data_IF_627873954000
#
_entry.id   IF_627873954000
#
_cell.length_a   1.000
_cell.length_b   1.000
_cell.length_c   1.000
_cell.angle_alpha   90.00
_cell.angle_beta   90.00
_cell.angle_gamma   90.00
#
_symmetry.space_group_name_H-M   'P 1'
#
loop_
_entity.id
_entity.type
_entity.pdbx_description
1 polymer ?
#
# COMPACT_ATOMS: atom_id res chain seq x y z
N UNK A 1 -7.32 32.74 13.64
CA UNK A 1 -7.78 31.78 12.43
C UNK A 1 -6.17 31.54 11.98
N UNK A 2 -5.77 30.53 12.02
CA UNK A 2 -5.04 29.68 11.82
C UNK A 2 -4.92 29.30 9.92
N UNK A 3 -4.10 30.17 8.69
CA UNK A 3 -4.71 30.26 7.88
C UNK A 3 -4.03 28.10 7.17
N UNK A 4 -5.61 27.78 6.64
CA UNK A 4 -5.18 26.46 5.61
C UNK A 4 -3.49 26.83 4.97
N UNK A 5 -2.79 25.61 5.06
CA UNK A 5 -1.46 25.88 4.24
C UNK A 5 -1.93 25.56 2.91
N UNK A 6 -1.24 26.98 2.05
CA UNK A 6 -1.73 26.19 1.11
C UNK A 6 -1.00 25.28 0.04
N UNK A 7 -1.57 23.94 -0.46
CA UNK A 7 -1.49 22.88 -0.99
C UNK A 7 -1.48 23.01 -2.43
N UNK A 8 -0.30 23.26 -3.16
CA UNK A 8 0.40 22.81 -4.77
C UNK A 8 0.41 21.35 -4.81
N UNK A 9 -0.61 21.07 -6.34
CA UNK A 9 -0.02 20.02 -7.11
C UNK A 9 1.42 19.37 -7.28
N UNK A 10 2.04 18.67 -6.57
CA UNK A 10 3.44 18.43 -7.23
C UNK A 10 4.56 19.81 -6.51
N UNK A 11 4.50 20.34 -5.86
CA UNK A 11 5.28 21.07 -5.15
C UNK A 11 5.88 20.29 -3.98
N UNK A 12 7.43 20.94 -3.73
CA UNK A 12 7.97 19.64 -2.92
C UNK A 12 7.95 20.73 -1.69
N UNK A 13 7.91 22.43 -1.56
CA UNK A 13 7.76 22.57 -0.48
C UNK A 13 6.51 22.91 0.22
N UNK A 14 5.35 22.49 -0.26
CA UNK A 14 4.14 22.59 0.29
C UNK A 14 3.90 21.07 0.93
N UNK A 15 2.73 21.06 2.09
CA UNK A 15 2.01 19.40 1.92
C UNK A 15 1.69 18.75 0.94
N UNK A 16 1.85 17.75 1.35
CA UNK A 16 0.69 16.45 -0.19
C UNK A 16 -0.55 16.56 -0.31
N UNK A 17 -1.02 16.97 -1.52
CA UNK A 17 -2.04 16.83 -1.65
C UNK A 17 -2.51 15.93 -1.70
N UNK A 18 -4.00 16.12 -0.97
CA UNK A 18 -4.92 14.46 -0.49
C UNK A 18 -5.06 13.52 -1.65
N UNK A 19 -5.08 14.08 -3.28
CA UNK A 19 -5.05 13.14 -4.25
C UNK A 19 -3.64 12.10 -3.92
N UNK A 20 -2.76 12.66 -4.25
CA UNK A 20 -1.07 11.59 -3.60
C UNK A 20 -1.30 10.81 -2.34
N UNK A 21 -2.09 11.49 -1.35
CA UNK A 21 -2.17 10.24 -0.06
C UNK A 21 -3.46 9.74 -0.47
N UNK A 22 -4.61 9.43 -1.11
CA UNK A 22 -5.72 8.70 -1.99
C UNK A 22 -4.86 7.57 -2.83
N UNK A 23 -3.96 8.43 -3.71
CA UNK A 23 -3.23 7.12 -4.61
C UNK A 23 -2.84 6.21 -3.78
N UNK A 24 -1.98 7.11 -2.64
CA UNK A 24 -0.83 5.82 -2.32
C UNK A 24 -1.16 4.83 -1.63
N UNK A 25 -2.74 5.43 -0.57
CA UNK A 25 -3.15 4.46 0.10
C UNK A 25 -4.21 3.62 -1.12
N UNK A 26 -4.41 4.02 -1.71
CA UNK A 26 -5.13 3.37 -2.81
C UNK A 26 -4.42 2.05 -3.67
N UNK A 27 -2.87 2.29 -4.09
CA UNK A 27 -2.15 1.50 -4.34
C UNK A 27 -1.96 0.17 -3.28
N UNK A 28 -1.97 0.46 -2.31
CA UNK A 28 -1.56 -0.57 -1.01
C UNK A 28 -3.21 -1.59 -1.05
N UNK A 29 -4.24 -0.78 -1.02
CA UNK A 29 -5.68 -1.85 -1.13
C UNK A 29 -5.46 -2.69 -2.51
N UNK A 30 -5.19 -1.83 -3.75
CA UNK A 30 -5.06 -2.43 -4.92
C UNK A 30 -4.21 -3.54 -4.64
N UNK A 31 -2.99 -3.71 -4.38
CA UNK A 31 -2.35 -4.93 -4.04
C UNK A 31 -2.75 -5.87 -3.81
N UNK A 32 -3.68 -5.85 -2.86
CA UNK A 32 -4.50 -7.22 -2.71
C UNK A 32 -5.31 -7.55 -2.73
N UNK A 33 -6.25 -6.59 -3.36
CA UNK A 33 -7.48 -6.91 -4.43
C UNK A 33 -7.35 -7.71 -5.68
N UNK A 34 -6.09 -6.88 -6.57
CA UNK A 34 -6.02 -7.69 -7.30
C UNK A 34 -5.34 -8.94 -7.90
N UNK A 35 -4.75 -9.77 -6.27
CA UNK A 35 -3.89 -10.89 -6.74
C UNK A 35 -5.13 -11.79 -5.75
N UNK A 36 -6.54 -11.39 -5.40
CA UNK A 36 -7.16 -12.65 -5.03
C UNK A 36 -7.91 -13.44 -5.77
N UNK A 37 -8.08 -12.88 -7.25
CA UNK A 37 -8.80 -13.80 -8.92
C UNK A 37 -7.69 -15.05 -9.15
N UNK A 38 -6.43 -14.26 -9.00
CA UNK A 38 -5.06 -15.22 -9.67
C UNK A 38 -4.56 -16.19 -8.62
N UNK A 39 -5.25 -16.58 -7.64
CA UNK A 39 -5.09 -17.72 -6.55
C UNK A 39 -4.95 -18.57 -7.47
N UNK A 40 -5.97 -19.17 -7.66
CA UNK A 40 -6.27 -20.55 -8.51
C UNK A 40 -5.33 -20.31 -9.40
N UNK A 41 -5.10 -19.52 -10.15
CA UNK A 41 -4.06 -19.80 -11.54
C UNK A 41 -2.64 -20.42 -11.24
N UNK A 42 -2.26 -18.64 -10.17
CA UNK A 42 -0.83 -19.28 -9.69
C UNK A 42 -0.40 -20.49 -9.06
N UNK A 43 -1.33 -21.02 -8.30
CA UNK A 43 -1.18 -22.57 -7.79
C UNK A 43 -1.27 -23.53 -8.76
N UNK A 44 -1.46 -23.49 -10.03
CA UNK A 44 -1.12 -24.55 -11.43
C UNK A 44 0.26 -23.31 -12.22
N UNK A 45 0.21 -22.70 -12.38
CA UNK A 45 1.36 -22.20 -12.61
C UNK A 45 2.66 -22.37 -12.19
N UNK A 46 3.01 -22.39 -10.54
CA UNK A 46 3.80 -22.69 -10.09
C UNK A 46 3.86 -24.56 -9.66
N UNK A 47 2.82 -25.39 -9.45
CA UNK A 47 2.62 -26.69 -9.63
C UNK A 47 2.56 -26.57 -7.85
N UNK A 48 1.82 -25.85 -7.24
CA UNK A 48 1.90 -26.20 -5.81
C UNK A 48 0.76 -26.48 -5.31
N UNK A 49 0.16 -26.75 -4.12
CA UNK A 49 -1.14 -26.25 -3.62
C UNK A 49 -1.27 -25.37 -2.94
N UNK A 50 -2.98 -25.65 -2.93
CA UNK A 50 -3.61 -24.56 -2.68
C UNK A 50 -3.19 -23.73 -1.47
N UNK A 51 -2.92 -24.58 -0.01
CA UNK A 51 -2.61 -24.53 1.04
C UNK A 51 -1.46 -23.18 0.86
N UNK A 52 -0.26 -23.76 0.36
CA UNK A 52 0.69 -23.63 0.01
C UNK A 52 1.18 -21.62 -0.63
N UNK A 53 0.08 -21.90 -1.66
CA UNK A 53 -0.50 -20.26 -2.18
C UNK A 53 -1.02 -19.35 -1.79
N UNK A 54 -1.88 -19.66 -0.64
CA UNK A 54 -2.81 -19.37 0.76
C UNK A 54 -1.75 -18.25 1.34
N UNK A 55 -0.42 -18.81 1.48
CA UNK A 55 0.73 -18.33 2.23
C UNK A 55 0.61 -16.64 2.11
N UNK A 56 1.22 -16.74 0.91
CA UNK A 56 1.24 -15.33 -0.30
C UNK A 56 0.03 -14.31 0.52
N UNK A 57 -0.88 -14.81 0.68
CA UNK A 57 -2.23 -13.98 1.58
C UNK A 57 -1.93 -13.14 3.07
N UNK A 58 -1.79 -14.84 3.67
CA UNK A 58 -1.91 -14.15 4.82
C UNK A 58 -0.75 -14.07 5.58
N UNK A 59 0.64 -14.74 4.77
CA UNK A 59 2.37 -14.22 5.10
C UNK A 59 1.80 -12.73 4.78
N UNK A 60 1.61 -11.79 3.64
CA UNK A 60 1.49 -11.21 3.49
C UNK A 60 0.55 -9.64 3.98
N UNK A 61 -0.48 -10.06 5.05
CA UNK A 61 -1.17 -9.69 5.58
C UNK A 61 -0.42 -9.58 7.40
N UNK A 62 0.40 -10.97 7.86
CA UNK A 62 1.38 -10.83 9.25
C UNK A 62 2.20 -9.90 8.46
N UNK A 63 2.91 -9.88 7.65
CA UNK A 63 4.25 -9.09 7.38
C UNK A 63 3.47 -7.07 7.31
N UNK A 64 2.30 -7.21 6.40
CA UNK A 64 1.89 -5.85 6.63
C UNK A 64 1.23 -5.39 8.31
N UNK A 65 0.58 -6.07 9.53
CA UNK A 65 0.26 -6.05 10.85
C UNK A 65 2.02 -5.46 11.32
N UNK A 66 2.84 -6.50 11.25
CA UNK A 66 4.20 -6.40 11.80
C UNK A 66 4.68 -4.64 11.38
N UNK A 67 4.74 -4.64 10.25
CA UNK A 67 5.35 -3.41 9.27
C UNK A 67 4.61 -1.77 10.31
N UNK A 68 2.89 -2.20 10.12
CA UNK A 68 2.36 -0.78 10.67
C UNK A 68 2.45 -0.91 12.03
N UNK A 69 2.91 -1.21 12.54
CA UNK A 69 3.77 -1.22 14.24
C UNK A 69 4.62 -0.59 14.14
N UNK A 70 5.83 -0.88 13.27
CA UNK A 70 7.24 -0.51 13.56
C UNK A 70 7.37 1.07 12.38
N UNK A 71 6.01 1.05 11.50
CA UNK A 71 6.62 2.47 10.43
C UNK A 71 5.95 3.72 11.17
N UNK A 72 5.33 3.89 12.10
CA UNK A 72 5.14 4.63 12.90
C UNK A 72 6.21 5.39 13.20
N UNK A 73 7.05 4.92 14.50
CA UNK A 73 7.93 5.30 14.89
C UNK A 73 9.23 5.67 13.74
N UNK A 74 9.63 4.63 12.95
CA UNK A 74 10.33 4.94 11.71
C UNK A 74 10.61 6.50 10.98
N UNK A 75 9.25 6.92 10.67
CA UNK A 75 8.45 7.75 9.94
C UNK A 75 8.48 9.33 10.72
N UNK A 76 8.07 8.95 11.83
CA UNK A 76 8.32 9.88 13.12
C UNK A 76 10.27 10.44 13.18
N UNK A 77 10.91 9.60 13.06
CA UNK A 77 12.39 10.14 13.09
C UNK A 77 12.91 10.07 12.06
N UNK A 78 12.41 9.91 10.76
CA UNK A 78 13.15 9.80 9.50
C UNK A 78 12.74 10.65 8.80
N UNK A 79 11.44 11.21 8.94
CA UNK A 79 10.30 11.93 8.43
C UNK A 79 9.18 11.42 7.28
N UNK A 80 7.92 11.76 7.31
CA UNK A 80 7.17 10.91 6.37
C UNK A 80 7.53 10.41 4.55
N UNK A 81 8.54 12.04 4.60
CA UNK A 81 8.41 11.53 2.53
C UNK A 81 9.18 10.90 2.28
N UNK A 82 10.69 11.02 2.85
CA UNK A 82 11.35 9.57 2.67
C UNK A 82 11.15 7.87 2.95
N UNK A 83 10.38 7.63 4.35
CA UNK A 83 10.08 6.69 4.07
C UNK A 83 8.80 5.93 3.46
N UNK A 84 7.86 6.90 3.06
CA UNK A 84 7.05 6.68 1.62
C UNK A 84 7.94 6.66 0.59
N UNK A 85 9.02 6.72 0.22
CA UNK A 85 9.64 6.74 -1.10
C UNK A 85 10.54 5.70 -1.24
N UNK A 86 11.24 5.29 -0.02
CA UNK A 86 11.48 3.97 0.37
C UNK A 86 10.88 2.90 0.18
N UNK A 87 9.52 2.63 0.85
CA UNK A 87 8.65 1.94 0.97
C UNK A 87 8.21 1.33 -0.56
N UNK A 88 7.85 2.66 -1.35
CA UNK A 88 7.42 2.74 -2.79
C UNK A 88 8.52 2.09 -3.66
N UNK A 89 9.90 2.29 -3.62
CA UNK A 89 11.55 1.96 -3.90
C UNK A 89 11.07 -0.03 -3.86
N UNK A 90 11.26 -0.31 -2.98
CA UNK A 90 10.57 -1.89 -1.74
C UNK A 90 10.03 -2.21 -2.66
N UNK A 91 8.45 -1.83 -2.87
CA UNK A 91 7.17 -2.40 -3.46
C UNK A 91 7.70 -1.87 -4.85
N UNK A 92 8.05 -1.79 -5.70
CA UNK A 92 8.67 -1.90 -6.84
C UNK A 92 9.47 -2.48 -7.57
N UNK A 93 10.74 -3.00 -6.43
CA UNK A 93 11.56 -3.82 -6.69
C UNK A 93 11.29 -5.18 -6.17
N UNK A 94 10.65 -5.42 -5.67
CA UNK A 94 9.75 -6.53 -5.17
C UNK A 94 8.82 -7.61 -5.97
N UNK A 95 7.63 -5.85 -6.67
CA UNK A 95 6.96 -6.74 -7.68
C UNK A 95 7.91 -6.83 -8.85
N UNK A 96 8.63 -6.61 -9.44
CA UNK A 96 9.75 -7.01 -10.50
C UNK A 96 10.18 -8.08 -10.00
N UNK A 97 10.85 -8.86 -8.52
CA UNK A 97 10.95 -9.75 -8.74
C UNK A 97 10.16 -10.93 -8.44
N UNK A 98 8.97 -10.63 -7.85
CA UNK A 98 7.58 -11.84 -7.73
C UNK A 98 7.45 -12.09 -9.06
N UNK A 99 7.49 -11.21 -10.17
CA UNK A 99 7.10 -11.25 -12.03
C UNK A 99 8.43 -12.56 -12.22
N UNK A 100 9.34 -11.96 -11.67
CA UNK A 100 10.50 -12.96 -12.40
C UNK A 100 10.73 -14.32 -11.49
N UNK A 101 9.95 -14.28 -10.50
CA UNK A 101 9.86 -15.69 -9.54
C UNK A 101 10.27 -16.96 -10.51
N UNK A 102 11.40 -18.03 -10.04
CA UNK A 102 11.55 -19.12 -10.98
C UNK A 102 10.62 -20.24 -9.79
N UNK A 103 10.28 -20.03 -8.83
CA UNK A 103 9.64 -20.94 -7.81
C UNK A 103 8.68 -20.28 -6.65
N UNK A 104 7.91 -20.94 -6.16
CA UNK A 104 7.03 -20.22 -5.67
C UNK A 104 7.23 -20.08 -3.77
N UNK A 105 8.25 -20.39 -3.73
CA UNK A 105 9.43 -19.95 -2.23
C UNK A 105 9.55 -18.95 -2.94
N UNK A 106 10.55 -18.24 -3.82
CA UNK A 106 10.85 -16.73 -4.17
C UNK A 106 9.76 -15.89 -4.33
N UNK A 107 8.86 -16.74 -5.10
CA UNK A 107 7.93 -15.68 -5.32
C UNK A 107 6.90 -15.32 -3.87
N UNK A 108 6.69 -15.93 -2.53
CA UNK A 108 6.29 -15.73 -1.63
C UNK A 108 7.38 -15.09 -0.40
N UNK A 109 8.40 -15.30 -0.99
CA UNK A 109 9.83 -14.17 -0.33
C UNK A 109 9.18 -12.51 -0.63
N UNK A 110 9.45 -11.99 -2.28
CA UNK A 110 9.02 -11.19 -2.78
C UNK A 110 7.71 -10.40 -2.40
N UNK A 111 6.66 -11.34 -1.81
CA UNK A 111 5.43 -11.06 -1.65
C UNK A 111 5.22 -10.39 -0.48
N UNK A 112 6.08 -11.09 0.52
CA UNK A 112 6.41 -10.55 1.84
C UNK A 112 6.77 -8.60 1.75
N UNK A 113 8.01 -8.99 1.04
CA UNK A 113 8.35 -7.59 0.40
C UNK A 113 7.24 -6.60 -0.15
N UNK A 114 6.60 -6.92 -0.88
CA UNK A 114 5.64 -6.31 -1.13
C UNK A 114 4.75 -5.89 0.23
N UNK A 115 4.94 -6.04 1.29
CA UNK A 115 3.94 -5.40 2.04
C UNK A 115 4.66 -4.32 3.15
N UNK A 116 5.56 -3.36 2.42
CA UNK A 116 6.31 -2.42 2.10
C UNK A 116 5.31 -1.19 1.54
N UNK A 117 4.51 -1.62 0.75
CA UNK A 117 3.36 -0.62 0.10
C UNK A 117 2.27 -0.53 1.25
N UNK A 118 2.17 -0.85 2.65
CA UNK A 118 1.30 -0.85 3.60
C UNK A 118 1.67 0.52 4.77
N UNK A 119 3.00 0.51 4.23
CA UNK A 119 3.53 2.15 4.77
C UNK A 119 2.71 3.44 4.07
N UNK A 120 2.05 3.21 3.15
CA UNK A 120 1.65 4.01 2.70
C UNK A 120 0.15 4.22 3.06
N UNK A 121 -0.65 3.41 3.50
CA UNK A 121 -1.56 3.86 3.92
C UNK A 121 -1.58 3.88 5.82
N UNK A 122 -0.23 3.69 6.23
CA UNK A 122 -0.42 3.95 7.30
C UNK A 122 0.18 5.98 7.46
N UNK A 123 0.76 5.87 6.80
CA UNK A 123 1.49 7.33 6.56
C UNK A 123 0.42 8.33 5.66
N UNK A 124 0.05 7.82 5.29
CA UNK A 124 -1.52 8.61 4.68
C UNK A 124 -2.39 9.46 5.66
N UNK A 125 -2.57 8.36 6.77
CA UNK A 125 -3.54 9.44 7.64
C UNK A 125 -2.45 9.75 8.69
N UNK A 126 -1.15 9.37 8.95
CA UNK A 126 -0.51 9.89 9.89
C UNK A 126 -0.03 11.26 9.05
N UNK A 127 0.18 12.02 8.00
CA UNK A 127 0.39 13.20 7.41
C UNK A 127 -0.99 13.81 7.53
N UNK A 128 -2.48 13.71 7.40
CA UNK A 128 -3.34 14.10 7.21
C UNK A 128 -3.49 14.70 9.05
N UNK A 129 -3.48 14.05 9.82
CA UNK A 129 -3.17 14.27 10.99
C UNK A 129 -2.17 15.40 11.28
N UNK A 130 -1.15 15.43 10.82
CA UNK A 130 0.09 16.22 10.76
C UNK A 130 -0.52 17.29 9.89
N UNK A 131 -1.24 17.54 9.51
CA UNK A 131 -1.26 18.45 8.11
C UNK A 131 -2.52 19.56 8.90
N UNK A 132 -3.87 19.22 9.84
CA UNK A 132 -4.73 19.91 9.97
C UNK A 132 -5.55 19.44 11.33
N UNK A 133 -5.93 20.79 11.49
CA UNK A 133 -6.63 20.58 13.20
C UNK A 133 -7.19 19.67 13.45
N UNK A 134 -7.43 18.67 14.82
CA UNK A 134 -7.53 17.20 15.12
C UNK A 134 -9.55 17.52 14.21
N UNK A 135 -10.45 18.25 14.63
CA UNK A 135 -11.58 18.49 14.03
C UNK A 135 -11.85 18.23 12.52
N UNK A 136 -10.82 18.74 11.76
CA UNK A 136 -10.90 18.62 10.44
C UNK A 136 -10.31 16.93 10.13
N UNK A 137 -9.39 16.90 10.61
CA UNK A 137 -8.71 15.29 10.59
C UNK A 137 -9.70 14.72 10.53
N UNK A 138 -10.34 14.59 10.79
CA UNK A 138 -11.16 13.30 10.68
C UNK A 138 -12.26 13.48 9.35
N UNK A 139 -12.78 13.97 9.00
CA UNK A 139 -13.36 14.74 7.80
C UNK A 139 -12.34 14.22 6.36
N UNK A 140 -11.13 14.92 6.68
CA UNK A 140 -10.00 14.67 5.53
C UNK A 140 -9.72 13.09 5.51
N UNK A 141 -9.83 12.17 6.86
CA UNK A 141 -9.34 10.65 6.68
C UNK A 141 -9.96 10.40 5.96
N UNK A 142 -11.61 10.38 6.11
CA UNK A 142 -12.70 9.73 6.08
C UNK A 142 -12.89 10.05 4.08
N UNK A 143 -12.48 11.33 4.06
CA UNK A 143 -12.26 11.34 2.35
C UNK A 143 -10.79 10.28 1.60
N UNK A 144 -9.94 10.36 2.27
CA UNK A 144 -8.82 9.30 1.79
C UNK A 144 -9.42 7.49 1.83
N UNK A 145 -9.85 7.52 2.83
CA UNK A 145 -10.82 6.13 2.78
C UNK A 145 -11.84 5.57 1.96
N UNK A 146 -12.55 7.29 1.76
CA UNK A 146 -13.63 6.92 0.61
C UNK A 146 -12.95 6.25 -0.38
N UNK A 147 -12.21 6.81 -0.82
CA UNK A 147 -11.33 7.02 -2.27
C UNK A 147 -10.36 5.72 -2.30
N UNK A 148 -9.96 5.19 -0.97
CA UNK A 148 -9.56 4.09 -1.16
C UNK A 148 -10.49 2.48 -1.29
N UNK A 149 -11.69 3.37 -0.90
CA UNK A 149 -13.04 2.31 -0.81
C UNK A 149 -13.47 1.46 -2.12
N UNK A 150 -12.99 2.33 -3.31
CA UNK A 150 -13.46 2.34 -4.86
C UNK A 150 -12.64 1.53 -5.16
N UNK A 151 -11.04 1.06 -4.57
CA UNK A 151 -10.32 0.07 -5.10
C UNK A 151 -10.47 -1.24 -4.99
N UNK A 152 -11.11 -1.71 -4.26
CA UNK A 152 -11.85 -3.33 -4.47
C UNK A 152 -13.12 -3.06 -5.10
N UNK A 153 -13.45 -2.31 -5.52
CA UNK A 153 -14.20 -2.39 -6.75
C UNK A 153 -13.69 -3.04 -8.16
N UNK A 154 -12.99 -1.89 -8.13
CA UNK A 154 -11.77 -2.00 -9.53
C UNK A 154 -11.24 -3.03 -9.46
N UNK A 155 -10.25 -3.19 -8.47
CA UNK A 155 -9.01 -4.28 -8.24
C UNK A 155 -9.10 -5.42 -8.97
N UNK A 156 -10.66 -6.14 -8.58
CA UNK A 156 -10.71 -7.56 -8.74
C UNK A 156 -11.09 -7.68 -10.77
N UNK A 157 -11.71 -6.42 -11.31
CA UNK A 157 -11.83 -6.83 -12.59
C UNK A 157 -10.71 -6.34 -13.28
N UNK A 158 -9.55 -5.53 -12.85
CA UNK A 158 -8.15 -5.40 -13.42
C UNK A 158 -7.60 -6.83 -13.26
N UNK A 159 -7.33 -7.40 -12.21
CA UNK A 159 -7.11 -8.40 -11.85
C UNK A 159 -7.42 -10.03 -13.24
N UNK A 160 -8.60 -10.06 -12.84
CA UNK A 160 -9.64 -11.27 -14.23
C UNK A 160 -9.25 -10.79 -15.24
N UNK A 161 -8.99 -9.46 -15.98
CA UNK A 161 -8.97 -8.52 -17.18
C UNK A 161 -7.40 -9.40 -17.36
N UNK A 162 -6.50 -9.53 -16.64
CA UNK A 162 -4.88 -9.62 -16.84
C UNK A 162 -4.72 -11.03 -16.71
N UNK A 163 -5.65 -11.84 -16.45
CA UNK A 163 -5.39 -13.29 -16.12
C UNK A 163 -6.56 -14.52 -17.12
#
# INVERSE_FOLDING_TARGET
MTQMPVVRFLDRNTPPHIATLILIAGISALNMSIFLPSLARMTRYFGTDYATMQLALSGYLAATALLQIIIGPISDRYGRRPVVLWAMAVFVVASFGAYLAPSVGIFLAFRMLQAAVATGLVLSRAVVRDMVPQAQAASMIGYVTMGMALVPMVGPMIGGALD
#
